data_IF_386791611064
#
_entry.id   IF_386791611064
#
_cell.length_a   1.000
_cell.length_b   1.000
_cell.length_c   1.000
_cell.angle_alpha   90.00
_cell.angle_beta   90.00
_cell.angle_gamma   90.00
#
_symmetry.space_group_name_H-M   'P 1'
#
loop_
_entity.id
_entity.type
_entity.pdbx_description
1 polymer ?
#
# COMPACT_ATOMS: atom_id res chain seq x y z
N UNK A 1 4.94 9.64 -21.83
CA UNK A 1 3.95 9.12 -22.66
C UNK A 1 2.90 8.36 -22.09
N UNK A 2 1.98 8.51 -22.74
CA UNK A 2 0.24 8.77 -22.29
C UNK A 2 -0.01 8.00 -21.49
N UNK A 3 -0.36 8.43 -19.82
CA UNK A 3 -1.08 7.61 -19.16
C UNK A 3 -2.30 7.23 -19.86
N UNK A 4 -3.10 7.99 -20.46
CA UNK A 4 -4.64 7.72 -20.88
C UNK A 4 -4.89 6.39 -21.49
N UNK A 5 -3.72 6.15 -22.72
CA UNK A 5 -3.35 4.56 -23.62
C UNK A 5 -3.18 3.75 -22.09
N UNK A 6 -2.71 3.73 -21.49
CA UNK A 6 -2.58 2.32 -20.37
C UNK A 6 -3.70 1.58 -20.13
N UNK A 7 -4.73 2.26 -19.55
CA UNK A 7 -5.78 1.81 -19.53
C UNK A 7 -6.81 1.07 -20.74
N UNK A 8 -6.37 1.38 -22.09
CA UNK A 8 -6.33 0.84 -23.57
C UNK A 8 -5.53 -0.81 -23.56
N UNK A 9 -4.68 -0.52 -23.05
CA UNK A 9 -3.54 -1.50 -23.32
C UNK A 9 -4.28 -2.81 -22.40
N UNK A 10 -4.49 -2.34 -21.31
CA UNK A 10 -5.08 -3.74 -20.29
C UNK A 10 -5.78 -4.09 -20.81
N UNK A 11 -6.96 -3.21 -21.27
CA UNK A 11 -8.18 -4.00 -21.53
C UNK A 11 -8.28 -4.54 -22.68
N UNK A 12 -7.13 -3.96 -23.40
CA UNK A 12 -6.91 -5.13 -25.03
C UNK A 12 -6.11 -6.04 -24.57
N UNK A 13 -6.06 -6.96 -23.48
CA UNK A 13 -5.03 -7.93 -23.15
C UNK A 13 -3.87 -7.75 -23.27
N UNK A 14 -3.07 -6.73 -23.22
CA UNK A 14 -1.32 -6.86 -24.00
C UNK A 14 -0.69 -7.02 -22.88
N UNK A 15 -1.17 -6.58 -21.67
CA UNK A 15 -0.52 -7.13 -20.41
C UNK A 15 -0.22 -8.43 -20.17
N UNK A 16 -1.51 -9.43 -20.69
CA UNK A 16 -2.00 -10.49 -20.41
C UNK A 16 -1.00 -11.49 -21.41
N UNK A 17 -0.49 -10.81 -22.68
CA UNK A 17 0.12 -11.58 -23.81
C UNK A 17 1.72 -11.77 -23.33
N UNK A 18 1.80 -10.37 -22.56
CA UNK A 18 3.43 -9.92 -22.44
C UNK A 18 3.65 -10.86 -21.15
N UNK A 19 2.68 -10.97 -20.44
CA UNK A 19 3.51 -11.63 -19.17
C UNK A 19 3.39 -13.31 -19.29
N UNK A 20 1.92 -13.79 -19.80
CA UNK A 20 1.88 -15.60 -19.93
C UNK A 20 3.12 -15.81 -21.06
N UNK A 21 3.65 -14.87 -21.92
CA UNK A 21 4.99 -15.29 -22.93
C UNK A 21 5.82 -14.62 -22.84
N UNK A 22 6.61 -14.86 -21.50
CA UNK A 22 7.42 -14.76 -21.10
C UNK A 22 9.15 -15.14 -21.91
N UNK A 23 8.42 -15.87 -22.21
CA UNK A 23 9.48 -16.84 -23.22
C UNK A 23 10.22 -16.23 -24.67
N UNK A 24 9.43 -15.15 -25.04
CA UNK A 24 9.70 -14.39 -26.32
C UNK A 24 10.13 -12.99 -25.89
N UNK A 25 10.93 -13.18 -24.30
CA UNK A 25 11.71 -11.98 -24.00
C UNK A 25 12.88 -12.08 -24.38
N UNK A 26 13.39 -12.87 -24.55
CA UNK A 26 14.51 -13.57 -25.61
C UNK A 26 14.42 -13.24 -26.97
N UNK A 27 13.79 -13.04 -27.10
CA UNK A 27 13.70 -12.66 -28.85
C UNK A 27 13.58 -11.46 -29.35
N UNK A 28 12.64 -10.37 -28.06
CA UNK A 28 12.49 -8.95 -28.30
C UNK A 28 12.79 -8.10 -26.84
N UNK A 29 13.89 -7.51 -27.36
CA UNK A 29 14.72 -6.73 -26.43
C UNK A 29 13.65 -5.61 -25.40
N UNK A 30 12.68 -5.45 -26.10
CA UNK A 30 11.87 -4.09 -25.54
C UNK A 30 10.56 -4.40 -24.65
N UNK A 31 10.68 -6.40 -24.35
CA UNK A 31 9.51 -7.23 -23.96
C UNK A 31 10.03 -6.54 -22.56
N UNK A 32 10.65 -6.89 -21.50
CA UNK A 32 10.91 -6.47 -20.23
C UNK A 32 10.67 -4.91 -19.92
N UNK A 33 11.21 -3.56 -20.56
CA UNK A 33 10.67 -2.44 -20.82
C UNK A 33 9.22 -2.54 -20.82
N UNK A 34 8.75 -3.20 -22.08
CA UNK A 34 7.25 -2.70 -22.06
C UNK A 34 6.44 -3.07 -20.75
N UNK A 35 6.98 -3.95 -20.08
CA UNK A 35 6.25 -4.40 -19.28
C UNK A 35 6.38 -3.79 -17.95
N UNK A 36 7.41 -2.91 -17.67
CA UNK A 36 7.88 -2.07 -16.54
C UNK A 36 7.07 -0.65 -17.20
N UNK A 37 6.52 -0.66 -18.40
CA UNK A 37 6.07 1.03 -18.88
C UNK A 37 4.90 1.23 -18.46
N UNK A 38 4.17 -0.41 -19.20
CA UNK A 38 2.48 -0.64 -18.10
C UNK A 38 2.54 -0.38 -16.71
N UNK A 39 3.18 -1.49 -16.36
CA UNK A 39 3.23 -1.59 -14.30
C UNK A 39 3.77 -0.38 -13.79
N UNK A 40 4.59 0.33 -14.41
CA UNK A 40 4.59 1.72 -13.44
C UNK A 40 3.74 2.80 -13.45
N UNK A 41 2.43 2.62 -13.97
CA UNK A 41 1.12 3.42 -14.34
C UNK A 41 0.00 2.72 -13.64
N UNK A 42 0.15 1.41 -13.12
CA UNK A 42 -0.66 0.34 -12.83
C UNK A 42 0.01 0.02 -11.18
N UNK A 43 0.31 0.68 -10.06
CA UNK A 43 0.54 0.36 -9.13
C UNK A 43 -0.18 -1.17 -8.46
N UNK A 44 -1.28 -1.25 -8.54
CA UNK A 44 -2.37 -1.90 -8.08
C UNK A 44 -2.33 -3.33 -8.98
N UNK A 45 -1.54 -3.27 -10.01
CA UNK A 45 -1.72 -4.55 -10.88
C UNK A 45 -0.02 -5.09 -10.48
N UNK A 46 0.92 -3.87 -10.73
CA UNK A 46 2.60 -3.99 -10.42
C UNK A 46 2.61 -4.65 -9.07
N UNK A 47 1.88 -4.32 -7.89
CA UNK A 47 1.79 -5.22 -6.88
C UNK A 47 1.65 -6.13 -6.48
N UNK A 48 0.57 -6.77 -7.43
CA UNK A 48 -0.60 -8.06 -7.78
C UNK A 48 0.60 -9.59 -8.71
N UNK A 49 1.25 -8.51 -9.33
CA UNK A 49 2.08 -9.31 -9.85
C UNK A 49 3.65 -9.39 -9.59
N UNK A 50 4.41 -9.00 -8.95
CA UNK A 50 5.36 -8.55 -8.45
C UNK A 50 5.72 -8.86 -6.91
N UNK A 51 3.97 -8.93 -6.33
CA UNK A 51 4.58 -8.69 -4.81
C UNK A 51 5.24 -7.65 -4.08
N UNK A 52 5.34 -6.60 -4.85
CA UNK A 52 6.74 -5.60 -4.51
C UNK A 52 6.16 -4.33 -5.22
N UNK A 53 6.31 -3.13 -4.92
CA UNK A 53 6.28 -1.80 -5.02
C UNK A 53 7.95 -1.35 -4.45
N UNK A 54 8.69 -0.86 -5.39
CA UNK A 54 9.99 -0.20 -4.77
C UNK A 54 9.53 1.48 -4.86
N UNK A 55 11.17 1.73 -4.40
CA UNK A 55 11.03 3.39 -4.23
C UNK A 55 10.40 4.25 -5.10
N UNK A 56 10.93 3.88 -6.46
CA UNK A 56 10.05 4.89 -7.72
C UNK A 56 8.78 4.60 -7.95
N UNK A 57 7.85 3.32 -7.18
CA UNK A 57 6.75 3.25 -7.86
C UNK A 57 5.92 4.21 -6.56
N UNK A 58 4.86 5.02 -6.96
CA UNK A 58 4.31 5.82 -6.19
C UNK A 58 3.10 5.46 -6.06
N UNK A 59 2.08 5.45 -5.04
CA UNK A 59 0.68 5.21 -4.85
C UNK A 59 -0.17 6.07 -4.64
N UNK A 60 0.18 7.84 -4.90
CA UNK A 60 -0.03 9.27 -4.91
C UNK A 60 -0.46 9.33 -6.19
N UNK A 61 -1.58 9.89 -6.42
CA UNK A 61 -2.20 10.69 -7.46
C UNK A 61 -3.73 9.20 -8.09
N UNK A 62 -3.19 7.94 -7.94
CA UNK A 62 -3.95 7.14 -8.55
C UNK A 62 -4.70 6.21 -7.36
N UNK A 63 -5.84 5.76 -7.63
CA UNK A 63 -6.79 4.13 -7.07
C UNK A 63 -5.61 3.11 -6.61
N UNK A 64 -5.72 3.47 -5.57
CA UNK A 64 -4.11 2.00 -4.86
C UNK A 64 -4.79 0.62 -4.51
N UNK A 65 -5.43 -0.40 -5.56
CA UNK A 65 -6.11 -1.30 -4.73
C UNK A 65 -5.34 -2.65 -4.36
N UNK A 66 -5.93 -3.37 -3.12
CA UNK A 66 -4.52 -4.20 -2.83
C UNK A 66 -5.55 -4.91 -2.25
N UNK A 67 -5.63 -6.41 -2.71
CA UNK A 67 -6.20 -7.76 -2.12
C UNK A 67 -5.40 -8.38 -0.56
N UNK A 68 -6.30 -8.38 0.15
CA UNK A 68 -5.78 -9.36 1.14
C UNK A 68 -5.14 -10.59 0.50
N UNK A 69 -6.04 -11.56 -0.35
CA UNK A 69 -5.73 -12.45 -0.93
C UNK A 69 -4.55 -12.65 -1.84
N UNK A 70 -3.55 -13.45 -2.12
CA UNK A 70 -2.28 -13.56 -2.66
C UNK A 70 -3.12 -14.03 -4.02
N UNK A 71 -2.85 -13.88 -5.41
CA UNK A 71 -3.28 -14.51 -6.35
C UNK A 71 -2.19 -15.16 -7.31
N UNK A 72 -2.26 -16.74 -7.42
CA UNK A 72 -1.21 -17.50 -8.19
C UNK A 72 -1.40 -16.66 -9.93
N UNK A 73 -2.47 -16.26 -10.27
CA UNK A 73 -3.35 -15.63 -11.62
C UNK A 73 -3.80 -14.10 -11.48
N UNK A 74 -2.97 -13.08 -11.83
CA UNK A 74 -3.31 -11.85 -11.97
C UNK A 74 -4.66 -11.36 -12.49
N UNK A 75 -5.02 -12.39 -13.29
CA UNK A 75 -6.35 -12.42 -14.06
C UNK A 75 -7.16 -11.79 -13.42
N UNK A 76 -7.00 -13.20 -12.36
CA UNK A 76 -8.51 -12.81 -11.11
C UNK A 76 -8.73 -11.77 -10.88
N UNK A 77 -7.54 -10.92 -10.31
CA UNK A 77 -7.40 -10.17 -9.21
C UNK A 77 -8.48 -8.86 -10.27
N UNK A 78 -8.03 -8.82 -11.61
CA UNK A 78 -8.37 -7.95 -13.06
C UNK A 78 -9.53 -8.50 -13.23
N UNK A 79 -10.57 -8.96 -13.18
CA UNK A 79 -11.58 -9.64 -13.60
C UNK A 79 -12.73 -9.41 -12.14
N UNK A 80 -12.06 -8.91 -10.97
CA UNK A 80 -12.52 -8.85 -9.52
C UNK A 80 -12.57 -7.12 -10.01
N UNK A 81 -11.71 -6.80 -10.11
CA UNK A 81 -11.66 -5.20 -11.08
C UNK A 81 -12.38 -4.84 -11.65
N UNK A 82 -13.19 -5.47 -12.51
CA UNK A 82 -13.74 -5.51 -13.43
C UNK A 82 -15.35 -5.71 -13.66
N UNK A 83 -15.51 -6.81 -12.79
CA UNK A 83 -16.70 -7.86 -12.93
C UNK A 83 -17.63 -7.94 -11.72
N UNK A 84 -17.49 -6.71 -10.61
CA UNK A 84 -18.64 -6.48 -9.77
C UNK A 84 -18.46 -7.84 -8.86
N UNK A 85 -17.88 -8.44 -8.62
CA UNK A 85 -17.75 -9.46 -7.66
C UNK A 85 -16.58 -10.15 -7.41
N UNK A 86 -16.44 -9.18 -6.03
CA UNK A 86 -15.29 -10.21 -5.10
C UNK A 86 -15.99 -10.91 -3.70
N UNK A 87 -17.18 -11.74 -3.79
CA UNK A 87 -17.71 -12.14 -2.52
C UNK A 87 -17.94 -12.19 -1.53
N UNK A 88 -15.86 -12.99 -0.90
CA UNK A 88 -15.16 -12.84 -0.02
C UNK A 88 -14.26 -12.35 1.07
N UNK A 89 -13.56 -11.41 0.21
CA UNK A 89 -12.58 -11.06 0.44
C UNK A 89 -12.22 -9.13 0.44
N UNK A 90 -11.81 -8.61 1.31
CA UNK A 90 -11.75 -7.47 1.34
C UNK A 90 -10.64 -6.82 0.64
N UNK A 91 -10.88 -5.43 -0.37
CA UNK A 91 -9.80 -5.31 -1.02
C UNK A 91 -10.01 -3.90 -0.60
N UNK A 92 -8.27 -3.97 -0.31
CA UNK A 92 -8.01 -2.28 0.48
C UNK A 92 -7.86 -1.12 -0.82
N UNK A 93 -8.42 -0.17 -0.58
CA UNK A 93 -8.58 0.97 -1.49
C UNK A 93 -7.60 2.35 -0.92
N UNK A 94 -6.82 2.71 -1.24
CA UNK A 94 -6.45 4.02 -1.19
C UNK A 94 -6.23 5.23 -2.63
N UNK A 95 -7.08 6.07 -1.49
CA UNK A 95 -7.35 7.23 -2.42
C UNK A 95 -7.29 8.57 -1.56
N UNK A 96 -6.50 9.23 -2.00
CA UNK A 96 -6.59 10.84 -1.50
C UNK A 96 -6.98 12.07 -2.08
N UNK A 97 -7.57 11.69 -3.78
CA UNK A 97 -8.15 12.60 -4.21
C UNK A 97 -9.72 12.71 -4.13
N UNK A 98 -9.97 11.54 -3.90
CA UNK A 98 -11.87 11.64 -3.64
C UNK A 98 -12.53 11.63 -2.19
N UNK A 99 -12.87 12.57 -1.50
CA UNK A 99 -13.43 12.53 -0.32
C UNK A 99 -14.83 11.87 -0.03
N UNK A 100 -15.55 11.88 -1.45
CA UNK A 100 -16.96 11.40 -1.50
C UNK A 100 -17.32 10.46 -2.45
N UNK A 101 -17.98 9.18 -3.10
CA UNK A 101 -18.01 8.59 -3.61
C UNK A 101 -18.80 9.38 -4.88
N UNK A 102 -18.29 9.39 -6.24
CA UNK A 102 -18.82 9.89 -7.25
C UNK A 102 -20.02 9.52 -7.78
N UNK A 103 -20.70 10.08 -8.02
CA UNK A 103 -22.02 9.81 -8.38
C UNK A 103 -22.39 8.71 -9.28
N UNK A 104 -21.72 9.07 -10.27
CA UNK A 104 -21.37 8.16 -11.52
C UNK A 104 -20.94 6.51 -11.71
N UNK A 105 -20.15 6.49 -10.36
CA UNK A 105 -19.73 5.28 -9.87
C UNK A 105 -20.65 4.50 -8.57
N UNK A 106 -21.68 5.44 -8.17
CA UNK A 106 -22.55 4.80 -7.28
C UNK A 106 -23.36 4.11 -8.18
N UNK A 107 -23.44 2.83 -7.19
CA UNK A 107 -24.69 1.21 -8.12
C UNK A 107 -25.47 1.46 -7.05
N UNK A 108 -26.63 1.88 -7.22
CA UNK A 108 -28.32 1.39 -7.05
C UNK A 108 -28.58 0.05 -7.07
N UNK A 109 -28.78 -1.01 -5.76
CA UNK A 109 -28.93 -2.40 -6.12
C UNK A 109 -30.81 -2.13 -6.32
N UNK A 110 -31.48 -3.01 -7.16
CA UNK A 110 -32.91 -3.09 -7.25
C UNK A 110 -33.47 -3.42 -5.68
N UNK A 111 -34.47 -3.04 -5.35
CA UNK A 111 -35.25 -3.23 -4.41
C UNK A 111 -35.55 -5.08 -4.98
N UNK A 112 -36.05 -5.40 -6.17
CA UNK A 112 -36.52 -7.26 -6.59
C UNK A 112 -35.34 -8.14 -6.23
N UNK A 113 -33.90 -7.57 -5.94
CA UNK A 113 -32.83 -8.27 -5.71
C UNK A 113 -32.79 -8.82 -4.25
N UNK A 114 -33.69 -8.27 -3.52
CA UNK A 114 -33.99 -8.68 -1.84
C UNK A 114 -35.13 -9.72 -2.21
N UNK A 115 -34.36 -10.77 -0.71
CA UNK A 115 -35.40 -11.74 -0.35
C UNK A 115 -36.67 -10.92 0.46
N UNK A 116 -37.79 -11.26 -0.04
CA UNK A 116 -39.28 -10.41 0.97
C UNK A 116 -38.76 -10.28 1.97
N UNK A 117 -38.15 -10.69 3.15
CA UNK A 117 -37.71 -10.16 4.43
C UNK A 117 -37.32 -9.19 4.80
N UNK A 118 -36.50 -9.45 3.94
CA UNK A 118 -34.90 -8.22 4.35
C UNK A 118 -35.32 -6.81 2.89
N UNK A 119 -36.71 -6.86 2.48
CA UNK A 119 -36.93 -5.99 2.06
C UNK A 119 -37.07 -4.75 3.04
N UNK A 120 -36.18 -3.16 2.69
CA UNK A 120 -35.94 -2.79 4.42
C UNK A 120 -36.87 -2.07 4.64
N UNK A 121 -37.47 -2.12 5.85
CA UNK A 121 -37.67 -1.13 6.88
C UNK A 121 -37.31 0.54 6.91
N UNK A 122 -36.09 -0.05 6.03
CA UNK A 122 -35.03 1.55 6.15
C UNK A 122 -35.31 2.54 5.13
N UNK A 123 -35.29 3.50 5.44
CA UNK A 123 -35.56 4.85 4.71
C UNK A 123 -34.30 5.28 3.52
N UNK A 124 -33.58 4.50 2.85
CA UNK A 124 -32.38 4.62 2.19
C UNK A 124 -32.34 3.00 0.99
N UNK A 125 -32.17 3.40 -0.06
CA UNK A 125 -31.76 2.63 -1.23
C UNK A 125 -30.28 2.22 -0.99
N UNK A 126 -30.49 0.75 -1.24
CA UNK A 126 -29.12 0.17 -1.13
C UNK A 126 -28.14 0.38 -2.36
N UNK A 127 -27.02 1.10 -1.60
CA UNK A 127 -25.92 1.33 -2.87
C UNK A 127 -24.69 0.67 -2.08
N UNK A 128 -24.01 0.91 -3.57
CA UNK A 128 -22.24 0.45 -3.45
C UNK A 128 -21.61 1.25 -4.41
N UNK A 129 -20.14 1.31 -4.31
CA UNK A 129 -19.53 1.73 -5.09
C UNK A 129 -17.66 1.29 -4.87
N UNK A 130 -17.32 0.63 -6.32
CA UNK A 130 -15.68 0.18 -6.32
C UNK A 130 -15.03 0.51 -5.97
N UNK A 131 -15.01 1.87 -6.60
CA UNK A 131 -13.91 3.45 -6.33
C UNK A 131 -14.59 4.39 -5.12
N UNK A 132 -14.96 3.60 -3.85
CA UNK A 132 -15.24 4.70 -2.79
C UNK A 132 -14.36 5.95 -2.11
N UNK A 133 -15.00 6.89 -2.08
CA UNK A 133 -14.63 8.30 -1.74
C UNK A 133 -13.78 7.36 0.24
N UNK A 134 -12.72 8.53 0.43
CA UNK A 134 -12.25 8.50 1.66
C UNK A 134 -12.17 9.99 2.07
N UNK A 135 -13.04 10.36 3.41
CA UNK A 135 -12.99 11.21 4.15
C UNK A 135 -12.03 11.12 4.88
N UNK A 136 -11.33 10.03 5.68
CA UNK A 136 -10.56 10.13 6.64
C UNK A 136 -9.27 10.09 6.41
N UNK A 137 -8.89 9.58 5.02
CA UNK A 137 -7.55 9.18 4.99
C UNK A 137 -6.66 10.90 4.35
N UNK A 138 -7.45 11.34 3.77
CA UNK A 138 -6.89 13.34 3.75
C UNK A 138 -6.47 13.65 4.43
N UNK A 139 -7.59 13.38 6.32
CA UNK A 139 -7.07 13.86 7.35
C UNK A 139 -5.83 13.33 8.32
N UNK A 140 -5.75 12.10 8.02
CA UNK A 140 -5.09 11.09 8.37
C UNK A 140 -3.18 12.17 7.86
N UNK A 141 -3.47 12.24 6.43
CA UNK A 141 -2.73 12.64 5.96
C UNK A 141 -2.15 14.06 6.39
N UNK A 142 -3.03 14.98 6.61
CA UNK A 142 -3.32 16.60 7.87
C UNK A 142 -2.71 15.84 9.37
N UNK A 143 -3.01 15.40 9.49
CA UNK A 143 -2.47 14.69 10.82
C UNK A 143 -1.05 14.90 10.84
N UNK A 144 -0.52 13.60 9.60
CA UNK A 144 0.90 14.14 9.34
C UNK A 144 1.62 15.33 9.26
N UNK A 145 0.93 15.90 8.80
CA UNK A 145 1.83 16.87 7.97
C UNK A 145 2.09 18.07 9.16
N UNK A 146 1.10 17.89 10.07
CA UNK A 146 0.97 18.56 11.30
C UNK A 146 2.15 18.53 12.07
N UNK A 147 2.25 17.09 12.28
CA UNK A 147 3.21 16.47 13.28
C UNK A 147 5.07 16.67 12.55
N UNK A 148 4.62 16.38 11.48
CA UNK A 148 6.22 16.78 10.97
C UNK A 148 6.65 18.20 10.70
N UNK A 149 5.47 19.02 10.46
CA UNK A 149 5.49 20.23 10.46
C UNK A 149 6.34 20.64 12.25
N UNK A 150 5.85 20.04 13.48
CA UNK A 150 6.35 20.44 14.75
C UNK A 150 7.97 19.71 14.84
N UNK A 151 8.22 18.87 13.95
CA UNK A 151 9.28 18.77 14.13
C UNK A 151 10.56 19.23 12.85
N UNK A 152 9.86 20.02 12.24
CA UNK A 152 10.56 20.81 11.36
C UNK A 152 10.82 19.74 10.17
N UNK A 153 9.96 19.06 9.73
CA UNK A 153 10.38 17.93 9.13
C UNK A 153 9.73 18.35 8.11
N UNK A 154 9.18 18.95 7.45
CA UNK A 154 7.35 19.22 6.39
C UNK A 154 8.09 19.65 4.85
N UNK A 155 9.54 20.63 5.18
CA UNK A 155 10.37 20.82 3.58
C UNK A 155 11.03 19.60 3.14
N UNK A 156 10.85 19.23 2.20
CA UNK A 156 11.35 18.77 1.16
C UNK A 156 11.97 19.93 0.40
N UNK A 157 13.78 20.28 0.46
CA UNK A 157 14.02 21.26 -0.10
C UNK A 157 13.54 21.75 -1.49
N UNK A 158 13.10 22.83 -1.47
CA UNK A 158 12.73 23.18 -2.62
C UNK A 158 13.33 23.52 -3.98
N UNK A 159 14.56 22.81 -3.61
CA UNK A 159 15.54 22.05 -4.48
C UNK A 159 15.85 20.67 -4.30
N UNK A 160 14.96 19.84 -4.88
CA UNK A 160 15.16 18.67 -5.01
C UNK A 160 16.93 18.44 -5.28
N UNK A 161 17.71 18.89 -4.78
CA UNK A 161 18.75 18.80 -5.01
C UNK A 161 19.41 17.21 -4.60
N UNK A 162 19.12 16.54 -5.75
CA UNK A 162 19.92 14.85 -5.97
C UNK A 162 20.75 14.40 -4.39
N UNK A 163 20.01 14.54 -3.14
CA UNK A 163 20.64 14.23 -1.80
C UNK A 163 19.50 13.73 -0.97
N UNK A 164 19.70 12.27 -0.20
CA UNK A 164 18.96 12.05 1.02
C UNK A 164 19.38 12.59 1.99
N UNK A 165 18.55 12.82 2.73
CA UNK A 165 18.65 12.99 4.57
C UNK A 165 18.38 11.68 5.28
N UNK A 166 19.51 11.17 5.75
CA UNK A 166 19.11 9.79 6.39
C UNK A 166 18.30 10.01 7.53
N UNK A 167 18.77 10.52 8.17
CA UNK A 167 18.51 11.58 9.62
C UNK A 167 17.22 11.77 9.56
N UNK A 168 17.10 13.12 8.39
CA UNK A 168 15.28 13.12 8.44
C UNK A 168 14.51 11.75 8.14
N UNK A 169 14.96 10.83 7.32
CA UNK A 169 14.44 10.03 7.05
C UNK A 169 14.06 9.20 7.69
N UNK A 170 15.19 8.78 9.02
CA UNK A 170 14.97 7.96 10.20
C UNK A 170 13.55 8.66 10.96
N UNK A 171 13.91 9.81 11.30
CA UNK A 171 12.79 10.31 11.68
C UNK A 171 11.46 10.59 10.86
N UNK A 172 11.37 11.10 9.57
CA UNK A 172 9.88 10.89 8.83
C UNK A 172 8.74 9.28 8.92
N UNK A 173 10.24 7.86 9.13
CA UNK A 173 9.70 6.90 8.29
C UNK A 173 8.80 6.45 10.72
N UNK A 174 9.46 6.75 11.37
CA UNK A 174 8.91 7.01 12.61
C UNK A 174 7.81 7.85 12.94
N UNK A 175 7.93 8.95 12.68
CA UNK A 175 5.98 9.73 12.60
C UNK A 175 5.59 8.95 12.13
N UNK A 176 5.14 8.81 11.10
CA UNK A 176 5.11 8.07 9.63
C UNK A 176 4.04 6.57 10.38
N UNK A 177 5.32 6.12 11.21
CA UNK A 177 4.79 4.50 11.81
C UNK A 177 4.23 4.66 12.89
N UNK A 178 4.21 5.69 13.51
CA UNK A 178 3.23 6.66 14.82
C UNK A 178 2.28 6.96 14.43
N UNK A 179 1.87 7.91 13.51
CA UNK A 179 0.48 8.21 13.13
C UNK A 179 -0.24 6.82 12.28
N UNK A 180 0.54 5.77 11.64
CA UNK A 180 0.17 4.47 10.87
C UNK A 180 -0.70 3.63 12.35
N UNK A 181 -0.12 3.40 13.65
CA UNK A 181 -0.02 2.81 14.78
C UNK A 181 -1.80 3.55 15.34
N UNK A 182 -1.71 5.22 15.64
CA UNK A 182 -2.90 5.75 15.95
C UNK A 182 -4.26 5.71 14.71
N UNK A 183 -3.87 5.48 13.79
CA UNK A 183 -4.83 5.17 12.76
C UNK A 183 -5.22 3.89 12.75
N UNK A 184 -4.89 3.03 13.06
CA UNK A 184 -5.14 0.92 12.97
C UNK A 184 -4.93 0.93 14.38
N UNK A 185 -4.60 1.22 15.39
CA UNK A 185 -4.61 0.66 16.37
C UNK A 185 -6.29 0.02 17.44
N UNK A 186 -7.25 0.51 16.88
CA UNK A 186 -8.30 0.88 17.70
C UNK A 186 -8.21 -0.81 18.18
N UNK A 187 -9.00 -1.33 19.39
CA UNK A 187 -9.29 -2.59 19.76
C UNK A 187 -8.43 -3.43 19.54
N UNK A 188 -7.20 -3.36 19.20
CA UNK A 188 -5.74 -4.36 19.49
C UNK A 188 -5.08 -4.22 20.40
N UNK A 189 -4.24 -5.70 20.91
CA UNK A 189 -3.44 -5.37 22.41
C UNK A 189 -2.18 -4.63 21.38
N UNK A 190 -1.55 -4.25 22.07
CA UNK A 190 -0.09 -4.14 21.85
C UNK A 190 0.71 -5.43 21.90
N UNK A 191 1.49 -6.09 21.24
CA UNK A 191 2.41 -6.75 21.65
C UNK A 191 3.67 -6.58 21.49
N UNK A 192 4.63 -7.48 22.12
CA UNK A 192 5.86 -7.32 22.38
C UNK A 192 6.64 -8.50 21.04
N UNK A 193 7.61 -8.02 20.77
CA UNK A 193 8.27 -8.89 19.61
C UNK A 193 8.82 -10.50 20.28
N UNK A 194 8.93 -10.77 21.32
CA UNK A 194 8.67 -11.96 22.35
C UNK A 194 7.96 -12.37 22.47
N UNK A 195 6.91 -12.15 22.39
CA UNK A 195 5.50 -12.94 22.38
C UNK A 195 5.43 -13.61 21.71
N UNK A 196 4.61 -15.01 21.98
CA UNK A 196 4.12 -16.23 20.74
C UNK A 196 2.49 -15.39 20.38
N UNK A 197 2.04 -15.22 21.10
CA UNK A 197 0.49 -13.90 20.81
C UNK A 197 0.94 -13.41 19.12
N UNK A 198 -0.19 -13.63 18.62
CA UNK A 198 -0.38 -13.13 17.58
C UNK A 198 -1.32 -11.65 17.49
N UNK A 199 -1.00 -10.56 16.96
CA UNK A 199 -2.28 -9.81 16.87
C UNK A 199 -3.12 -10.36 16.42
N UNK A 200 -4.98 -9.98 16.82
CA UNK A 200 -5.96 -11.01 16.52
C UNK A 200 -6.59 -10.60 15.19
N UNK A 201 -5.74 -11.26 14.01
CA UNK A 201 -6.21 -11.73 12.49
C UNK A 201 -7.91 -11.84 12.97
N UNK A 202 -8.09 -12.61 13.74
CA UNK A 202 -9.76 -12.40 13.82
C UNK A 202 -10.66 -11.13 13.66
N UNK A 203 -9.52 -10.63 15.14
CA UNK A 203 -10.40 -9.30 15.06
C UNK A 203 -10.68 -8.04 14.07
N UNK A 204 -9.36 -8.11 13.38
CA UNK A 204 -9.08 -7.61 11.93
C UNK A 204 -10.03 -7.65 10.74
N UNK A 205 -10.53 -9.22 10.62
CA UNK A 205 -11.46 -9.55 9.96
C UNK A 205 -12.72 -9.56 9.96
N UNK A 206 -13.11 -9.05 11.24
CA UNK A 206 -14.27 -9.35 11.56
C UNK A 206 -14.90 -7.35 11.27
N UNK A 207 -13.54 -6.82 11.97
CA UNK A 207 -14.00 -5.20 11.37
C UNK A 207 -13.90 -5.04 10.30
N UNK A 208 -13.04 -5.60 9.14
CA UNK A 208 -13.46 -5.36 7.70
C UNK A 208 -14.48 -5.91 7.07
N UNK A 209 -14.89 -7.30 7.87
CA UNK A 209 -16.51 -7.31 7.45
C UNK A 209 -17.80 -6.41 7.97
N UNK A 210 -17.69 -5.93 8.89
CA UNK A 210 -18.57 -4.91 8.90
C UNK A 210 -18.13 -3.74 8.30
N UNK A 211 -17.63 -3.26 8.43
CA UNK A 211 -16.91 -2.11 7.19
C UNK A 211 -17.89 -2.65 5.81
N UNK A 212 -17.15 -4.04 5.32
CA UNK A 212 -17.49 -4.17 3.84
C UNK A 212 -19.09 -4.38 3.87
N UNK A 213 -19.88 -4.95 5.21
CA UNK A 213 -21.50 -4.66 5.61
C UNK A 213 -22.12 -3.58 5.41
N UNK A 214 -21.48 -2.28 5.71
CA UNK A 214 -21.84 -1.11 5.63
C UNK A 214 -21.95 -0.06 4.74
N UNK A 215 -20.77 -0.73 3.61
CA UNK A 215 -20.48 -0.24 2.47
C UNK A 215 -20.94 -1.19 1.27
N UNK A 216 -21.65 -2.14 1.70
CA UNK A 216 -22.20 -3.09 0.94
C UNK A 216 -21.20 -3.36 -0.17
N UNK A 217 -20.18 -3.65 -0.34
CA UNK A 217 -19.12 -3.90 -1.04
C UNK A 217 -17.59 -4.09 0.03
N UNK A 218 -17.12 -5.30 -1.01
CA UNK A 218 -15.87 -5.02 -0.06
C UNK A 218 -14.63 -4.69 -0.51
N UNK A 219 -14.92 -3.48 -1.32
CA UNK A 219 -13.81 -2.12 -1.64
C UNK A 219 -14.02 -1.43 -0.59
N UNK A 220 -12.85 -1.42 0.21
CA UNK A 220 -12.77 -0.95 1.59
C UNK A 220 -11.92 0.34 1.55
N UNK A 221 -12.08 1.59 1.92
CA UNK A 221 -11.30 2.55 1.98
C UNK A 221 -10.80 2.75 3.29
N UNK A 222 -8.84 2.90 2.92
CA UNK A 222 -7.94 2.26 3.89
C UNK A 222 -8.49 3.38 5.49
N UNK A 223 -8.70 4.76 5.16
CA UNK A 223 -9.45 5.51 5.98
C UNK A 223 -10.03 5.45 7.15
N UNK A 224 -11.13 4.43 6.46
CA UNK A 224 -12.14 3.52 7.52
C UNK A 224 -11.95 2.46 8.21
N UNK A 225 -10.44 2.50 8.15
CA UNK A 225 -9.85 0.57 8.58
C UNK A 225 -9.63 1.37 9.96
N UNK A 226 -10.17 1.24 11.51
CA UNK A 226 -9.53 1.79 12.22
C UNK A 226 -8.68 0.34 13.34
N UNK A 227 -9.15 -0.69 12.85
CA UNK A 227 -8.83 -1.75 13.52
C UNK A 227 -7.58 -2.91 12.56
N UNK A 228 -6.02 -2.24 12.52
CA UNK A 228 -5.42 -3.30 11.55
C UNK A 228 -4.36 -3.88 11.69
N UNK A 229 -3.64 -4.82 11.49
CA UNK A 229 -2.45 -5.44 11.92
C UNK A 229 -1.45 -5.26 11.17
N UNK A 230 -0.39 -6.17 10.73
CA UNK A 230 1.30 -5.76 9.88
C UNK A 230 0.02 -5.26 8.46
N UNK A 231 -0.43 -6.23 7.97
CA UNK A 231 -1.04 -6.26 6.53
C UNK A 231 -1.78 -4.64 5.82
N UNK A 232 -2.67 -4.11 6.75
CA UNK A 232 -3.43 -2.87 6.89
C UNK A 232 -2.27 -1.78 6.92
N UNK A 233 -1.59 -2.12 7.94
CA UNK A 233 -0.32 -0.95 8.37
C UNK A 233 0.82 -0.63 7.85
N UNK A 234 1.21 -1.86 6.82
CA UNK A 234 1.64 -1.58 5.40
C UNK A 234 1.46 -0.88 4.38
N UNK A 235 0.15 -1.23 4.65
CA UNK A 235 -0.20 -0.13 2.56
C UNK A 235 -0.49 1.39 3.08
N UNK A 236 -1.13 1.40 4.44
CA UNK A 236 -1.06 2.63 4.77
C UNK A 236 0.81 3.64 5.31
N UNK A 237 1.35 2.69 5.51
CA UNK A 237 2.60 3.44 5.52
C UNK A 237 3.21 3.75 4.16
N UNK A 238 2.87 2.86 3.13
CA UNK A 238 3.51 3.24 1.73
C UNK A 238 2.48 4.25 1.29
N UNK A 239 0.89 4.14 1.38
CA UNK A 239 0.62 5.27 1.24
C UNK A 239 0.97 6.80 1.32
N UNK A 240 0.92 6.97 2.76
CA UNK A 240 1.28 8.43 3.38
C UNK A 240 2.89 8.64 2.97
N UNK A 241 4.10 7.61 2.77
CA UNK A 241 5.24 7.69 2.56
C UNK A 241 5.41 8.12 1.07
N UNK A 242 4.76 7.86 0.37
CA UNK A 242 4.72 8.35 -0.73
C UNK A 242 3.85 9.64 -1.48
N UNK A 243 2.92 10.26 -0.19
CA UNK A 243 2.69 11.62 -0.37
C UNK A 243 3.60 12.61 0.25
N UNK A 244 4.28 12.31 1.10
CA UNK A 244 5.40 13.32 1.28
C UNK A 244 7.02 12.87 0.56
N UNK A 245 6.97 12.07 -0.17
CA UNK A 245 7.75 11.71 -1.11
C UNK A 245 9.17 10.90 -0.25
N UNK A 246 8.59 10.25 0.55
CA UNK A 246 9.95 9.45 1.48
C UNK A 246 9.86 7.97 0.95
N UNK A 247 10.75 7.52 0.41
CA UNK A 247 11.51 6.16 -0.32
C UNK A 247 11.17 5.11 0.64
N UNK A 248 10.21 4.58 0.31
CA UNK A 248 10.05 2.92 0.95
C UNK A 248 9.78 2.29 0.02
N UNK A 249 9.49 0.84 0.24
CA UNK A 249 9.25 0.12 -0.47
C UNK A 249 7.43 -0.61 0.15
N UNK A 250 7.53 -1.46 -0.90
CA UNK A 250 5.94 -2.33 0.04
C UNK A 250 6.17 -3.66 -0.92
N UNK A 251 6.34 -4.80 0.34
CA UNK A 251 6.30 -6.22 0.05
C UNK A 251 5.57 -6.60 0.68
N UNK A 252 5.19 -7.95 -0.30
CA UNK A 252 4.12 -8.92 0.31
C UNK A 252 5.07 -9.98 0.87
N UNK A 253 5.23 -11.24 1.96
CA UNK A 253 5.37 -11.95 2.30
C UNK A 253 5.68 -13.23 1.27
N UNK A 254 6.51 -13.98 1.46
CA UNK A 254 6.09 -15.05 0.56
C UNK A 254 4.84 -16.40 0.76
N UNK A 255 4.28 -16.46 2.15
CA UNK A 255 3.89 -16.52 2.77
C UNK A 255 2.11 -16.24 1.95
N UNK A 256 2.18 -14.65 1.87
CA UNK A 256 1.09 -14.30 1.00
C UNK A 256 0.24 -13.52 2.57
N UNK A 257 0.91 -13.84 3.70
CA UNK A 257 -0.07 -13.47 4.70
C UNK A 257 -0.22 -12.07 5.36
N UNK A 258 1.63 -11.45 5.17
CA UNK A 258 2.08 -9.94 5.77
C UNK A 258 2.58 -9.67 4.66
N UNK A 259 2.55 -8.22 4.95
CA UNK A 259 3.05 -7.02 3.91
C UNK A 259 4.16 -6.37 5.27
N UNK A 260 5.38 -6.01 4.39
CA UNK A 260 6.44 -4.99 5.53
C UNK A 260 6.43 -3.90 4.23
N UNK A 261 7.53 -2.93 5.00
CA UNK A 261 8.20 -1.75 4.35
C UNK A 261 9.76 -1.40 4.44
N UNK A 262 10.28 -1.33 3.81
CA UNK A 262 11.63 -1.68 3.72
C UNK A 262 12.08 0.10 3.50
N UNK A 263 13.44 0.64 3.99
CA UNK A 263 13.60 2.33 3.53
C UNK A 263 14.92 2.04 3.36
N UNK A 264 15.73 2.96 2.86
CA UNK A 264 17.16 2.71 2.47
C UNK A 264 17.49 3.57 3.43
N UNK A 265 18.67 2.74 4.28
CA UNK A 265 19.50 3.48 5.46
C UNK A 265 20.80 3.67 5.19
N UNK A 266 22.11 4.09 5.30
CA UNK A 266 23.14 3.92 5.46
C UNK A 266 23.96 2.74 6.56
N UNK A 267 24.25 1.36 5.77
CA UNK A 267 24.69 0.65 6.99
C UNK A 267 26.05 0.39 7.63
N UNK A 268 26.69 1.27 6.64
CA UNK A 268 28.11 1.51 7.10
C UNK A 268 28.72 3.13 6.71
N UNK A 269 28.50 4.25 7.30
CA UNK A 269 28.97 5.15 6.93
C UNK A 269 30.34 5.35 6.30
N UNK A 270 31.35 5.05 6.60
CA UNK A 270 32.56 4.39 6.66
C UNK A 270 33.12 3.86 5.30
N UNK A 271 32.38 2.63 4.68
CA UNK A 271 32.82 1.64 4.18
C UNK A 271 31.56 1.80 2.54
N UNK A 272 30.76 2.04 2.84
CA UNK A 272 29.69 2.04 1.83
C UNK A 272 30.54 2.94 0.58
N UNK A 273 30.97 2.50 -0.66
CA UNK A 273 30.73 2.44 -1.92
C UNK A 273 30.16 3.59 -2.38
N UNK A 274 29.05 3.06 -2.25
CA UNK A 274 27.75 4.36 -2.94
C UNK A 274 27.55 6.18 -2.05
N UNK A 275 28.07 6.06 -1.24
CA UNK A 275 28.30 7.60 -0.45
C UNK A 275 29.62 8.43 -0.24
N UNK A 276 29.78 9.63 -1.22
CA UNK A 276 30.80 10.64 -1.12
C UNK A 276 31.19 11.05 0.24
N UNK A 277 32.16 10.70 0.70
CA UNK A 277 32.53 10.94 2.08
C UNK A 277 32.78 12.24 2.35
N UNK A 278 33.17 13.27 1.24
CA UNK A 278 33.57 14.82 1.65
C UNK A 278 32.31 15.42 1.24
N UNK A 279 30.82 15.45 1.11
CA UNK A 279 29.99 16.10 0.78
C UNK A 279 28.57 15.18 1.44
N UNK A 280 28.71 14.10 1.76
CA UNK A 280 27.38 13.44 2.06
C UNK A 280 25.99 13.37 1.27
N UNK A 281 26.49 13.38 0.03
CA UNK A 281 25.65 13.74 -1.17
C UNK A 281 25.15 12.56 -1.71
N UNK A 282 24.05 11.86 -1.84
CA UNK A 282 23.68 10.06 -2.60
C UNK A 282 23.45 10.26 -3.53
N UNK A 283 23.63 8.72 -4.26
CA UNK A 283 22.84 8.29 -5.56
C UNK A 283 21.24 8.78 -5.65
N UNK A 284 21.26 8.76 -7.14
CA UNK A 284 19.74 8.56 -7.57
C UNK A 284 19.18 7.28 -6.86
N UNK A 285 17.55 7.91 -6.78
CA UNK A 285 16.57 6.82 -6.70
C UNK A 285 16.63 5.50 -6.94
N UNK A 286 16.87 4.81 -8.33
CA UNK A 286 17.10 3.90 -9.05
C UNK A 286 18.26 3.30 -7.99
N UNK A 287 19.30 3.32 -7.53
CA UNK A 287 20.75 3.09 -7.00
C UNK A 287 20.40 2.57 -5.31
N UNK A 288 18.95 3.18 -4.82
CA UNK A 288 18.69 2.99 -3.58
C UNK A 288 19.03 1.36 -3.45
N UNK A 289 19.22 1.00 -2.46
CA UNK A 289 19.06 -0.72 -1.91
C UNK A 289 18.09 -0.42 -0.48
N UNK A 290 17.15 -1.59 -0.41
CA UNK A 290 16.32 -1.71 1.37
C UNK A 290 17.78 -2.22 2.29
N UNK A 291 17.49 -1.87 3.11
CA UNK A 291 18.41 -2.27 4.33
C UNK A 291 17.83 -2.66 5.63
N UNK A 292 16.88 -1.75 5.81
CA UNK A 292 16.41 -2.01 6.61
C UNK A 292 14.35 -2.11 6.70
N UNK A 293 14.07 -3.06 7.41
CA UNK A 293 12.38 -3.24 7.70
C UNK A 293 11.54 -2.15 8.81
N UNK A 294 10.58 -1.78 8.68
CA UNK A 294 10.22 -0.45 9.29
C UNK A 294 9.50 -1.41 10.13
N UNK A 295 9.54 -1.42 11.73
CA UNK A 295 8.24 -2.21 12.40
C UNK A 295 6.93 -1.55 12.95
N UNK A 296 5.92 -1.75 12.50
CA UNK A 296 4.50 -1.27 12.14
C UNK A 296 4.19 -2.09 13.35
N UNK A 297 4.65 -2.90 14.30
CA UNK A 297 3.45 -3.94 14.96
C UNK A 297 4.28 -3.67 16.40
N UNK A 298 4.95 -3.92 16.80
CA UNK A 298 5.64 -4.14 18.33
C UNK A 298 6.57 -2.98 19.12
N UNK A 299 7.99 -2.91 17.67
CA UNK A 299 8.34 -1.11 18.65
C UNK A 299 8.13 -0.48 16.95
N UNK A 300 6.80 0.19 17.27
CA UNK A 300 6.43 1.24 16.01
C UNK A 300 7.46 1.82 15.46
N UNK A 301 7.65 2.18 14.74
CA UNK A 301 8.91 2.92 14.06
C UNK A 301 10.25 2.51 14.24
N UNK A 302 10.74 2.09 14.83
CA UNK A 302 12.10 1.00 14.99
C UNK A 302 12.09 0.78 13.47
N UNK A 303 13.70 0.49 13.12
CA UNK A 303 14.45 0.10 12.07
C UNK A 303 14.98 -0.47 11.86
N UNK A 304 14.56 -1.81 11.68
CA UNK A 304 15.70 -3.04 12.11
C UNK A 304 16.35 -3.35 10.30
N UNK A 305 17.93 -3.26 10.52
CA UNK A 305 18.38 -4.23 9.43
C UNK A 305 18.05 -5.47 9.00
N UNK A 306 18.31 -5.57 8.20
CA UNK A 306 17.25 -6.43 7.10
C UNK A 306 17.64 -8.20 7.79
N UNK A 307 19.06 -8.36 7.82
CA UNK A 307 19.60 -9.65 8.17
C UNK A 307 19.71 -9.64 10.22
N UNK A 308 18.86 -8.45 10.69
CA UNK A 308 18.83 -8.65 12.35
C UNK A 308 18.18 -9.32 12.24
N UNK A 309 18.62 -9.91 13.88
CA UNK A 309 17.46 -11.01 14.59
C UNK A 309 16.30 -10.59 14.64
N UNK A 310 16.02 -9.24 14.94
CA UNK A 310 14.55 -8.41 14.84
C UNK A 310 13.98 -8.95 13.83
N UNK A 311 14.31 -8.06 12.54
CA UNK A 311 14.62 -8.37 11.62
C UNK A 311 13.29 -9.82 11.09
N UNK A 312 14.20 -11.05 11.33
CA UNK A 312 13.42 -12.63 10.89
C UNK A 312 12.60 -12.66 11.99
N UNK A 313 12.81 -12.35 13.33
CA UNK A 313 11.63 -12.53 14.00
C UNK A 313 10.26 -11.65 13.45
N UNK A 314 10.37 -10.67 13.65
CA UNK A 314 9.61 -9.44 12.36
C UNK A 314 8.26 -9.96 11.23
N UNK A 315 8.99 -10.96 10.34
CA UNK A 315 9.32 -11.61 9.50
C UNK A 315 8.52 -12.58 9.62
N UNK A 316 8.41 -13.25 10.64
CA UNK A 316 8.28 -14.71 11.03
C UNK A 316 9.04 -15.75 10.07
N UNK A 317 10.21 -15.28 10.53
CA UNK A 317 11.45 -16.17 9.05
C UNK A 317 11.91 -17.36 10.29
N UNK A 318 11.29 -17.33 11.32
CA UNK A 318 12.10 -17.56 12.47
C UNK A 318 11.39 -19.30 13.17
#
# INVERSE_FOLDING_TARGET
RFPEMVHEYIEAGVLEVLILNQRLAMCVSTWGPAIEAILSKCPSLKFCIRNHLGFTDSTAGNDFLVSKRKFDDFRVFQNILKEDVSPLHPILVVNFERKVSPPDLIIEVPIECFPLDERPDVAGSWCYCRKPGDSELPRILDLLNEELEKYGLMQNPAKMSRCIDFDNLAKRAKVIAEIVEAALCSNLKRLDLNTTEECSNHTVKCHLYDIARALHCNFIPIGMVHTGCQFERAILFKALADQIGLPCTLQRAVDGRLLFNEVPLPVEIDHDPHCDKKTMKFMPWRMLRPTHIVDLMFHVGELYPIQSRQALQYLRLY
#
